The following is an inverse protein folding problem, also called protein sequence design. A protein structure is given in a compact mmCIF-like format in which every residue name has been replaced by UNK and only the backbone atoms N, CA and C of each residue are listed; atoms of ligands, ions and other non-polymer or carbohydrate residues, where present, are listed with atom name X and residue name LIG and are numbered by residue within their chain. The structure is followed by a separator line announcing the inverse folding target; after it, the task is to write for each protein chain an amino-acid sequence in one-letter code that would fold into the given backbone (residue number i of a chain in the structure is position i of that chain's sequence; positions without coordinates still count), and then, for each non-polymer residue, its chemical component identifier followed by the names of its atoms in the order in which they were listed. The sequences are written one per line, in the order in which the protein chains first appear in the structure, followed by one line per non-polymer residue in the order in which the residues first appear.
data_IF_512376663812
#
_entry.id   IF_512376663812
#
_cell.length_a   1.000
_cell.length_b   1.000
_cell.length_c   1.000
_cell.angle_alpha   90.00
_cell.angle_beta   90.00
_cell.angle_gamma   90.00
#
_symmetry.space_group_name_H-M   'P 1'
#
loop_
_entity.id
_entity.type
_entity.pdbx_description
1 polymer ?
#
# COMPACT_ATOMS: atom_id res chain seq x y z
N UNK A 1 -0.10 0.29 13.28
CA UNK A 1 -1.41 1.10 13.25
C UNK A 1 -2.29 0.40 12.75
N UNK A 2 -4.15 0.24 13.69
CA UNK A 2 -4.83 -0.88 13.35
C UNK A 2 -5.64 -0.48 12.26
N UNK A 3 -5.63 0.96 11.89
CA UNK A 3 -5.86 0.88 10.51
C UNK A 3 -5.14 0.28 9.27
N UNK A 4 -6.62 0.43 8.79
CA UNK A 4 -6.55 0.04 7.16
C UNK A 4 -5.11 0.16 6.49
N UNK A 5 -4.52 1.33 6.87
CA UNK A 5 -2.72 1.33 6.77
C UNK A 5 -1.55 0.39 6.66
N UNK A 6 -2.21 -0.16 8.27
CA UNK A 6 -1.36 -1.24 8.79
C UNK A 6 0.11 -0.81 9.20
N UNK A 7 0.56 0.60 8.60
CA UNK A 7 1.65 1.28 8.73
C UNK A 7 2.31 1.13 10.13
N UNK A 8 3.64 0.97 10.11
CA UNK A 8 4.75 0.85 11.66
C UNK A 8 5.45 2.41 11.98
N UNK A 9 5.48 2.55 13.51
CA UNK A 9 5.91 3.70 13.82
C UNK A 9 6.85 3.28 14.73
N UNK A 10 7.87 4.32 15.09
CA UNK A 10 8.74 4.80 15.76
C UNK A 10 7.78 4.92 16.78
N UNK A 11 7.72 4.11 18.39
CA UNK A 11 6.78 5.28 19.24
C UNK A 11 7.50 5.93 20.21
N UNK A 12 9.25 5.90 20.33
CA UNK A 12 9.89 6.73 21.11
C UNK A 12 10.68 7.72 20.44
N UNK A 13 11.64 8.73 20.50
CA UNK A 13 12.74 8.94 20.16
C UNK A 13 13.90 8.08 20.20
N UNK A 14 14.18 7.15 21.17
CA UNK A 14 15.24 6.26 21.46
C UNK A 14 14.88 5.21 19.93
N UNK A 15 13.68 4.95 20.32
CA UNK A 15 13.72 3.44 18.99
C UNK A 15 13.34 4.08 17.93
N UNK A 16 13.77 5.11 17.52
CA UNK A 16 13.89 5.77 16.23
C UNK A 16 15.56 6.31 15.87
N UNK A 17 16.19 6.46 17.03
CA UNK A 17 17.42 6.92 16.64
C UNK A 17 18.48 6.11 15.74
N UNK A 18 18.26 5.02 15.36
CA UNK A 18 19.22 4.29 14.31
C UNK A 18 18.81 4.60 13.05
N UNK A 19 17.58 5.89 12.93
CA UNK A 19 17.32 5.50 11.37
C UNK A 19 16.88 7.09 11.43
N UNK A 20 16.53 7.75 10.03
CA UNK A 20 16.38 9.03 9.30
C UNK A 20 14.38 9.36 9.69
N UNK A 21 13.93 8.34 10.34
CA UNK A 21 12.60 8.16 10.33
C UNK A 21 12.29 9.03 11.73
N UNK A 22 11.05 9.91 11.39
CA UNK A 22 10.38 10.95 12.60
C UNK A 22 9.89 9.31 13.34
N UNK A 23 9.85 9.84 14.61
CA UNK A 23 9.01 8.63 16.00
C UNK A 23 8.08 9.58 16.14
N UNK A 24 6.85 9.05 17.03
CA UNK A 24 5.96 9.62 17.50
C UNK A 24 5.99 10.50 19.01
N UNK A 25 7.09 10.27 19.33
CA UNK A 25 7.31 10.89 20.67
C UNK A 25 6.90 10.56 21.66
N UNK A 26 6.24 9.61 21.67
CA UNK A 26 5.80 8.85 23.05
C UNK A 26 6.99 8.51 23.98
N UNK A 27 6.42 8.63 25.44
CA UNK A 27 7.47 8.41 26.27
C UNK A 27 7.04 6.88 26.80
N UNK A 28 7.89 5.94 27.38
CA UNK A 28 8.06 4.66 27.67
C UNK A 28 6.69 3.80 28.55
N UNK A 29 6.21 5.02 29.22
CA UNK A 29 4.75 5.11 29.99
C UNK A 29 3.65 4.82 29.06
N UNK A 30 3.83 5.74 28.26
CA UNK A 30 2.73 5.81 27.20
C UNK A 30 2.38 4.25 26.19
N UNK A 31 3.79 4.82 25.88
CA UNK A 31 3.82 3.40 24.93
C UNK A 31 3.18 2.31 25.55
N UNK A 32 3.25 1.45 27.07
CA UNK A 32 3.18 0.79 27.58
C UNK A 32 1.27 0.53 28.04
N UNK A 33 1.05 2.22 27.78
CA UNK A 33 -0.88 2.51 28.10
C UNK A 33 -1.78 2.41 26.62
N UNK A 34 -0.69 2.57 25.72
CA UNK A 34 -1.49 2.41 24.58
C UNK A 34 -2.12 1.01 24.40
N UNK A 35 -3.31 0.55 24.39
CA UNK A 35 -3.86 -0.78 23.60
C UNK A 35 -3.77 -0.71 22.36
N UNK A 36 -4.48 0.72 22.08
CA UNK A 36 -4.67 0.29 20.40
C UNK A 36 -4.43 1.91 19.51
N UNK A 37 -3.15 2.29 18.70
CA UNK A 37 -2.86 2.93 17.96
C UNK A 37 -3.57 3.17 16.35
N UNK A 38 -4.18 4.24 16.59
CA UNK A 38 -4.35 4.50 15.13
C UNK A 38 -3.53 5.83 14.69
N UNK A 39 -3.18 5.84 13.70
CA UNK A 39 -2.19 6.80 12.78
C UNK A 39 -3.18 8.12 12.33
N UNK A 40 -2.94 9.48 12.10
CA UNK A 40 -3.33 10.32 12.14
C UNK A 40 -4.23 10.11 10.95
N UNK A 41 -3.47 9.69 9.68
CA UNK A 41 -4.15 9.11 8.28
C UNK A 41 -5.32 8.17 8.37
N UNK A 42 -5.41 7.58 9.25
CA UNK A 42 -6.69 6.50 9.03
C UNK A 42 -7.48 7.20 10.10
N UNK A 43 -7.23 7.90 11.10
CA UNK A 43 -8.15 8.96 11.66
C UNK A 43 -8.80 10.08 11.11
N UNK A 44 -8.18 10.19 9.78
CA UNK A 44 -9.27 11.19 8.40
C UNK A 44 -9.28 10.70 7.66
N UNK A 45 -9.16 9.49 7.96
CA UNK A 45 -10.03 8.98 6.36
C UNK A 45 -8.74 9.32 5.20
N UNK A 46 -7.88 9.97 5.52
CA UNK A 46 -6.27 10.68 4.43
C UNK A 46 -5.33 9.68 4.10
N UNK A 47 -5.01 8.90 3.13
CA UNK A 47 -4.20 8.07 2.54
C UNK A 47 -3.21 8.29 1.66
N UNK A 48 -2.01 8.18 1.54
CA UNK A 48 -0.73 8.32 0.64
C UNK A 48 -1.16 7.39 -0.18
N UNK A 49 -1.57 7.80 -1.76
CA UNK A 49 -1.23 6.98 -2.90
C UNK A 49 0.29 6.20 -2.97
N UNK A 50 0.69 5.00 -2.74
CA UNK A 50 1.55 4.48 -2.65
C UNK A 50 2.53 4.81 -4.38
N UNK A 51 1.82 5.25 -5.48
CA UNK A 51 3.28 4.78 -6.48
C UNK A 51 3.26 7.21 -6.81
N UNK A 52 2.21 7.79 -6.73
CA UNK A 52 2.65 8.99 -6.33
C UNK A 52 3.51 9.65 -5.47
N UNK A 53 3.03 9.27 -4.33
CA UNK A 53 3.12 9.55 -3.12
C UNK A 53 2.04 11.33 -2.45
N UNK A 54 1.01 11.39 -3.00
CA UNK A 54 0.05 12.25 -2.54
C UNK A 54 -0.46 12.03 -1.95
N UNK A 55 -1.52 12.63 -0.85
CA UNK A 55 -2.76 12.27 -0.28
C UNK A 55 -3.72 12.72 -0.87
N UNK A 56 -4.42 11.54 -0.52
CA UNK A 56 -6.12 11.80 -0.67
C UNK A 56 -7.34 11.12 0.13
N UNK A 57 -8.41 11.63 -0.50
CA UNK A 57 -9.30 10.91 0.64
C UNK A 57 -9.76 9.32 0.29
N UNK A 58 -9.83 8.85 1.01
CA UNK A 58 -10.17 7.33 1.40
C UNK A 58 -11.34 7.10 2.61
N UNK A 59 -12.31 8.19 2.70
CA UNK A 59 -13.81 8.13 3.01
C UNK A 59 -14.52 6.89 2.04
N UNK A 60 -15.45 6.18 2.46
CA UNK A 60 -16.10 5.56 1.97
C UNK A 60 -17.55 6.21 1.59
N UNK A 61 -17.15 7.78 0.79
CA UNK A 61 -18.33 9.07 0.69
C UNK A 61 -17.95 9.54 -1.19
N UNK A 62 -19.26 9.83 -1.21
CA UNK A 62 -18.69 10.66 -2.35
C UNK A 62 -17.35 11.99 -2.32
N UNK A 63 -16.52 11.59 -3.64
CA UNK A 63 -15.42 12.41 -3.40
C UNK A 63 -13.95 11.55 -2.49
N UNK A 64 -13.97 10.12 -2.78
CA UNK A 64 -12.93 9.09 -2.61
C UNK A 64 -11.87 9.21 -3.58
N UNK A 65 -10.54 9.56 -3.18
CA UNK A 65 -9.86 9.54 -4.57
C UNK A 65 -8.34 8.65 -4.60
N UNK A 66 -8.11 7.89 -3.12
CA UNK A 66 -7.65 6.72 -2.99
C UNK A 66 -8.62 5.55 -2.24
N UNK A 67 -7.84 4.78 -3.14
CA UNK A 67 -8.36 3.28 -2.91
C UNK A 67 -7.78 2.28 -2.24
N UNK A 68 -8.26 1.37 -0.98
CA UNK A 68 -7.11 0.17 -0.74
C UNK A 68 -6.97 -0.80 -1.78
N UNK A 69 -6.10 -1.54 -1.54
CA UNK A 69 -5.68 -2.73 -2.08
C UNK A 69 -6.85 -3.76 -1.45
N UNK A 70 -7.34 -4.76 -2.28
CA UNK A 70 -8.22 -5.98 -1.38
C UNK A 70 -7.31 -6.83 -0.67
N UNK A 71 -6.47 -6.86 -0.81
CA UNK A 71 -5.42 -7.85 -0.12
C UNK A 71 -5.37 -7.36 1.43
N UNK A 72 -5.72 -8.22 2.69
CA UNK A 72 -5.65 -7.49 4.05
C UNK A 72 -4.56 -7.38 4.54
N UNK A 73 -3.50 -7.69 4.02
CA UNK A 73 -2.01 -7.38 4.63
C UNK A 73 -1.42 -6.75 3.98
N UNK A 74 -2.07 -5.93 2.90
CA UNK A 74 -1.50 -4.91 1.86
C UNK A 74 -1.18 -3.49 2.53
N UNK A 75 -2.04 -2.94 3.41
CA UNK A 75 -2.48 -1.56 3.43
C UNK A 75 -1.92 -0.30 2.50
N UNK A 76 -1.12 -0.45 1.18
CA UNK A 76 -1.33 0.27 0.38
C UNK A 76 -2.33 1.52 -0.36
N UNK A 77 -2.61 2.26 -0.57
CA UNK A 77 -3.76 2.77 -1.06
C UNK A 77 -3.60 3.77 -2.55
N UNK A 78 -4.68 3.60 -3.03
CA UNK A 78 -3.85 3.98 -4.71
C UNK A 78 -5.08 5.20 -5.51
N UNK A 79 -4.58 6.48 -6.18
CA UNK A 79 -5.35 7.01 -6.98
C UNK A 79 -5.58 6.06 -7.58
N UNK A 80 -7.32 5.89 -8.78
CA UNK A 80 -7.40 4.93 -9.68
C UNK A 80 -6.42 5.04 -11.40
N UNK A 81 -6.14 6.28 -11.23
CA UNK A 81 -4.91 6.67 -12.51
C UNK A 81 -4.03 6.06 -12.09
N UNK A 82 -3.72 6.19 -10.78
CA UNK A 82 -2.24 6.00 -10.97
C UNK A 82 -1.71 4.42 -11.17
N UNK A 83 -2.67 3.51 -10.43
CA UNK A 83 -2.50 2.08 -10.27
C UNK A 83 -2.80 1.16 -11.63
N UNK A 84 -3.76 1.85 -12.25
CA UNK A 84 -4.48 1.53 -13.80
C UNK A 84 -3.21 1.35 -14.87
N UNK A 85 -2.62 2.29 -14.77
CA UNK A 85 -1.59 2.63 -15.55
C UNK A 85 0.04 1.60 -15.61
N UNK A 86 0.11 1.59 -14.45
CA UNK A 86 1.15 0.53 -14.65
C UNK A 86 0.89 -1.40 -14.61
N UNK A 87 -0.57 -1.40 -14.45
CA UNK A 87 -0.89 -2.76 -14.14
C UNK A 87 -0.91 -3.38 -15.65
N UNK A 88 -1.22 -1.99 -16.62
CA UNK A 88 -2.25 -2.16 -18.15
C UNK A 88 -0.96 -1.14 -19.36
N UNK A 89 0.63 -1.47 -19.05
CA UNK A 89 1.24 0.02 -19.69
C UNK A 89 1.09 -0.15 -21.15
N UNK A 90 0.88 -1.28 -22.20
CA UNK A 90 0.53 -1.37 -23.27
C UNK A 90 -1.20 -1.29 -23.96
N UNK A 91 -2.11 -1.70 -22.84
CA UNK A 91 -3.54 -2.00 -22.70
C UNK A 91 -4.40 -0.97 -22.47
N UNK A 92 -4.14 0.54 -22.99
CA UNK A 92 -5.21 1.46 -22.72
C UNK A 92 -6.40 1.18 -22.18
N UNK A 93 -7.02 1.09 -23.30
CA UNK A 93 -8.74 0.42 -23.45
C UNK A 93 -8.83 -0.45 -21.54
N UNK A 94 -8.15 -1.41 -21.21
CA UNK A 94 -7.91 -2.18 -19.60
C UNK A 94 -7.15 -1.16 -18.79
N UNK A 95 -6.40 -0.17 -18.76
CA UNK A 95 -6.15 0.60 -17.81
C UNK A 95 -7.14 1.26 -17.42
N UNK A 96 -8.26 1.90 -18.27
CA UNK A 96 -9.16 2.62 -18.26
C UNK A 96 -11.01 2.37 -17.81
N UNK A 97 -10.98 0.75 -17.88
CA UNK A 97 -11.89 0.37 -17.69
C UNK A 97 -11.24 -0.07 -16.04
N UNK A 98 -9.96 -0.92 -15.55
CA UNK A 98 -10.02 -0.70 -14.11
C UNK A 98 -9.77 0.69 -13.17
N UNK A 99 -9.54 1.84 -13.97
CA UNK A 99 -9.63 2.95 -13.20
C UNK A 99 -11.60 3.37 -13.37
N UNK A 100 -12.39 3.11 -13.90
CA UNK A 100 -13.91 3.00 -13.82
C UNK A 100 -14.25 2.39 -12.61
N UNK A 101 -13.29 0.75 -12.72
CA UNK A 101 -13.94 0.17 -11.68
C UNK A 101 -13.64 0.35 -10.21
N UNK A 102 -12.20 1.16 -10.44
CA UNK A 102 -12.11 1.63 -8.76
C UNK A 102 -13.00 2.43 -8.46
N UNK A 103 -12.86 3.15 -9.27
CA UNK A 103 -13.77 4.67 -8.78
C UNK A 103 -15.14 4.45 -8.84
N UNK A 104 -15.56 3.10 -9.36
CA UNK A 104 -17.18 2.77 -8.71
C UNK A 104 -16.90 1.86 -7.60
N UNK A 105 -15.55 1.88 -6.49
CA UNK A 105 -15.78 0.80 -5.54
C UNK A 105 -15.59 -0.71 -5.50
N UNK A 106 -15.47 -0.81 -6.94
CA UNK A 106 -14.63 -2.36 -7.27
C UNK A 106 -13.88 -2.47 -6.51
N UNK A 107 -13.53 -4.02 -6.22
CA UNK A 107 -12.16 -4.19 -5.11
C UNK A 107 -11.04 -4.42 -6.39
N UNK A 108 -9.71 -4.26 -5.93
CA UNK A 108 -8.89 -4.46 -6.90
C UNK A 108 -7.55 -5.32 -6.40
N UNK A 109 -6.55 -5.35 -6.82
CA UNK A 109 -5.11 -6.27 -6.69
C UNK A 109 -4.44 -5.47 -6.87
N UNK A 110 -3.23 -4.87 -6.09
CA UNK A 110 -2.14 -4.04 -6.39
C UNK A 110 -1.20 -4.40 -7.49
N UNK A 111 -0.71 -3.69 -8.09
CA UNK A 111 0.79 -4.74 -8.57
C UNK A 111 1.88 -5.47 -7.76
N UNK A 112 1.66 -4.98 -6.21
CA UNK A 112 2.49 -5.70 -5.41
C UNK A 112 2.41 -6.83 -5.34
N UNK A 113 1.82 -7.61 -5.84
CA UNK A 113 1.04 -8.95 -5.43
C UNK A 113 0.93 -9.74 -7.24
N UNK A 114 1.09 -9.20 -7.98
CA UNK A 114 1.62 -9.46 -9.23
C UNK A 114 3.61 -9.47 -9.97
N UNK A 115 3.33 -10.46 -10.35
CA UNK A 115 5.06 -10.63 -10.70
C UNK A 115 4.73 -9.47 -12.04
N UNK A 116 5.46 -8.54 -12.25
CA UNK A 116 5.51 -8.03 -13.49
C UNK A 116 6.02 -8.23 -14.81
N UNK A 117 6.80 -9.01 -15.03
CA UNK A 117 7.68 -9.82 -16.02
C UNK A 117 6.39 -11.10 -16.35
N UNK A 118 5.47 -11.84 -15.54
CA UNK A 118 4.79 -13.10 -15.91
C UNK A 118 3.49 -13.30 -16.12
N UNK A 119 3.36 -11.97 -14.63
CA UNK A 119 1.83 -11.50 -14.46
C UNK A 119 1.22 -12.34 -13.19
N UNK A 120 1.51 -13.47 -13.13
CA UNK A 120 1.67 -14.45 -12.20
C UNK A 120 1.73 -14.33 -10.50
N UNK A 121 0.65 -14.46 -10.05
CA UNK A 121 0.61 -14.60 -8.20
C UNK A 121 1.83 -15.50 -7.99
N UNK A 122 2.39 -14.93 -6.55
CA UNK A 122 2.82 -15.32 -5.63
C UNK A 122 2.89 -17.24 -5.65
N UNK A 123 3.63 -18.21 -5.45
CA UNK A 123 3.96 -19.28 -5.12
C UNK A 123 4.62 -19.61 -3.90
N UNK A 124 4.24 -19.71 -2.55
CA UNK A 124 5.20 -19.44 -1.24
C UNK A 124 5.81 -20.91 -1.08
N UNK A 125 5.31 -21.90 -1.32
CA UNK A 125 6.50 -22.81 -0.99
C UNK A 125 7.04 -23.11 -2.45
N UNK A 126 7.19 -22.59 -3.27
CA UNK A 126 8.09 -22.46 -4.57
C UNK A 126 9.11 -21.57 -4.32
N UNK A 127 10.36 -21.40 -4.12
CA UNK A 127 11.58 -20.46 -4.01
C UNK A 127 11.69 -19.85 -5.37
N UNK A 128 11.61 -20.52 -6.29
CA UNK A 128 11.47 -19.66 -7.56
C UNK A 128 10.78 -18.58 -7.63
N UNK A 129 9.31 -18.69 -7.52
CA UNK A 129 7.91 -18.35 -7.21
C UNK A 129 7.85 -17.64 -6.28
N UNK A 130 8.35 -17.46 -5.21
CA UNK A 130 8.18 -16.48 -4.18
C UNK A 130 8.65 -14.72 -4.56
N UNK A 131 7.35 -14.22 -4.47
CA UNK A 131 8.32 -12.67 -4.36
C UNK A 131 9.43 -12.07 -3.74
N UNK A 132 9.94 -11.28 -4.71
CA UNK A 132 10.70 -9.73 -4.35
C UNK A 132 10.16 -8.62 -4.62
N UNK A 133 9.96 -7.87 -3.61
CA UNK A 133 8.76 -6.31 -3.55
C UNK A 133 9.73 -5.47 -3.57
N UNK A 134 9.63 -4.45 -4.39
CA UNK A 134 10.67 -3.00 -4.29
C UNK A 134 9.74 -2.18 -3.32
N UNK A 135 10.30 -2.06 -2.32
CA UNK A 135 9.97 -1.27 -1.50
C UNK A 135 9.87 0.62 -1.44
N UNK A 136 10.03 0.79 -3.41
CA UNK A 136 10.09 2.31 -3.54
C UNK A 136 8.84 2.24 -4.37
N UNK A 137 8.47 1.23 -5.63
CA UNK A 137 7.26 1.22 -6.01
C UNK A 137 7.05 0.34 -5.77
N UNK A 138 5.34 -0.02 -6.72
CA UNK A 138 4.30 -0.82 -6.56
C UNK A 138 5.11 -2.26 -7.09
N UNK A 139 6.03 -2.62 -7.83
CA UNK A 139 6.78 -3.49 -8.45
C UNK A 139 7.15 -4.66 -7.59
N UNK A 140 6.38 -6.01 -8.09
CA UNK A 140 6.92 -6.94 -7.47
C UNK A 140 7.54 -7.92 -8.76
N UNK A 141 8.40 -9.11 -8.16
CA UNK A 141 9.23 -9.58 -9.16
C UNK A 141 9.34 -11.00 -8.35
N UNK A 142 8.96 -12.26 -9.26
CA UNK A 142 9.06 -13.74 -9.02
C UNK A 142 10.58 -13.54 -8.68
N UNK A 143 11.48 -14.47 -7.92
CA UNK A 143 13.10 -14.69 -8.00
C UNK A 143 13.47 -14.72 -9.14
N UNK A 144 12.98 -16.22 -9.97
CA UNK A 144 13.14 -16.39 -11.01
C UNK A 144 12.97 -15.30 -12.49
N UNK A 145 12.47 -14.40 -12.08
CA UNK A 145 12.41 -12.88 -13.34
C UNK A 145 12.35 -12.08 -12.88
N UNK A 146 13.37 -12.00 -11.87
CA UNK A 146 14.83 -10.87 -11.37
C UNK A 146 15.39 -10.29 -12.82
N UNK A 147 15.44 -8.94 -13.42
CA UNK A 147 16.10 -8.76 -14.45
C UNK A 147 17.56 -8.78 -13.88
#
# INVERSE_FOLDING_TARGET
CEGRCIRSFHPTIESGAGSSCESLGYSSAQVHAIQIFMCKNCQNQKHQCFVCGRLGNSDKSPGTEVFPCISATCGHFYHPQCVSEPIFPREKNKAQELQKQIQAGEAFTCPAHVCCICRQGEVKNIMDMQFVVCRRCPKAYHRKCLP
#
